data_IF_178220924878
#
_entry.id   IF_178220924878
#
_cell.length_a   1.000
_cell.length_b   1.000
_cell.length_c   1.000
_cell.angle_alpha   90.00
_cell.angle_beta   90.00
_cell.angle_gamma   90.00
#
_symmetry.space_group_name_H-M   'P 1'
#
loop_
_entity.id
_entity.type
_entity.pdbx_description
1 polymer ?
#
# COMPACT_ATOMS: atom_id res chain seq x y z
N UNK A 1 -11.76 24.39 14.11
CA UNK A 1 -10.78 23.03 14.22
C UNK A 1 -9.42 22.99 13.21
N UNK A 2 -9.01 22.24 13.94
CA UNK A 2 -7.15 22.22 13.54
C UNK A 2 -6.99 21.10 13.10
N UNK A 3 -6.37 20.93 11.79
CA UNK A 3 -5.77 19.55 11.28
C UNK A 3 -4.99 19.93 10.75
N UNK A 4 -3.63 18.33 11.02
CA UNK A 4 -2.43 18.15 10.46
C UNK A 4 -2.88 16.81 9.64
N UNK A 5 -2.18 17.30 8.44
CA UNK A 5 -1.83 16.26 7.55
C UNK A 5 0.01 16.21 7.76
N UNK A 6 0.13 14.64 7.57
CA UNK A 6 1.54 14.27 8.46
C UNK A 6 1.81 13.75 6.78
N UNK A 7 3.11 13.87 6.30
CA UNK A 7 3.59 13.88 5.05
C UNK A 7 4.14 15.14 4.31
N UNK A 8 4.72 14.94 3.44
CA UNK A 8 5.47 16.48 2.39
C UNK A 8 5.56 16.24 1.10
N UNK A 9 4.69 15.14 0.42
CA UNK A 9 4.38 14.81 -0.83
C UNK A 9 3.33 15.79 -1.69
N UNK A 10 2.93 15.30 -3.38
CA UNK A 10 2.21 16.38 -3.93
C UNK A 10 0.67 15.51 -3.35
N UNK A 11 0.46 14.51 -2.67
CA UNK A 11 -0.59 13.63 -2.59
C UNK A 11 -1.39 14.10 -0.82
N UNK A 12 -0.21 14.68 0.14
CA UNK A 12 -0.92 15.51 0.78
C UNK A 12 -1.30 16.80 0.72
N UNK A 13 -0.13 17.48 -0.28
CA UNK A 13 -0.54 18.37 -0.59
C UNK A 13 -2.32 18.81 -1.40
N UNK A 14 -2.37 17.80 -2.45
CA UNK A 14 -3.72 17.39 -3.01
C UNK A 14 -4.82 17.40 -1.63
N UNK A 15 -4.83 16.42 -0.69
CA UNK A 15 -5.12 16.20 0.62
C UNK A 15 -5.65 17.67 1.16
N UNK A 16 -5.07 18.58 1.68
CA UNK A 16 -4.88 19.93 2.05
C UNK A 16 -5.30 20.66 0.86
N UNK A 17 -5.86 20.97 0.28
CA UNK A 17 -5.83 21.67 -1.32
C UNK A 17 -7.13 21.75 -0.71
N UNK A 18 -7.88 20.08 -0.75
CA UNK A 18 -8.95 19.67 -0.72
C UNK A 18 -9.54 20.02 0.41
N UNK A 19 -9.03 19.76 2.05
CA UNK A 19 -9.57 20.34 2.88
C UNK A 19 -9.86 22.04 3.00
N UNK A 20 -8.99 22.62 2.39
CA UNK A 20 -9.29 24.18 2.48
C UNK A 20 -10.80 24.39 1.37
N UNK A 21 -10.84 23.57 0.47
CA UNK A 21 -12.47 23.92 0.13
C UNK A 21 -13.38 23.44 0.81
N UNK A 22 -13.49 23.23 2.12
CA UNK A 22 -13.91 22.34 2.90
C UNK A 22 -14.75 24.39 3.40
N UNK A 23 -16.47 23.99 3.50
CA UNK A 23 -17.39 25.08 4.01
C UNK A 23 -16.72 25.21 5.93
N UNK A 24 -15.76 23.93 6.02
CA UNK A 24 -15.78 24.46 7.74
C UNK A 24 -14.12 24.94 7.95
N UNK A 25 -13.92 25.32 6.92
CA UNK A 25 -12.28 26.35 6.58
C UNK A 25 -11.67 25.67 7.92
N UNK A 26 -10.90 24.44 8.32
CA UNK A 26 -9.82 24.16 8.95
C UNK A 26 -8.65 24.88 8.65
N UNK A 27 -8.17 25.33 10.26
CA UNK A 27 -6.72 25.76 10.13
C UNK A 27 -5.43 24.19 9.69
N UNK A 28 -5.02 24.90 8.71
CA UNK A 28 -4.55 23.36 8.08
C UNK A 28 -2.69 23.16 8.68
N UNK A 29 -2.36 22.38 9.16
CA UNK A 29 -1.16 22.04 9.43
C UNK A 29 -0.19 21.34 8.63
N UNK A 30 0.88 20.54 8.49
CA UNK A 30 1.40 19.76 7.76
C UNK A 30 2.89 19.18 7.95
N UNK A 31 3.44 17.72 8.66
CA UNK A 31 4.08 17.74 9.29
C UNK A 31 5.03 16.25 7.92
N UNK A 32 6.34 16.90 7.55
CA UNK A 32 6.70 17.72 7.54
C UNK A 32 6.53 18.97 6.60
N UNK A 33 5.48 18.95 5.60
CA UNK A 33 5.00 19.41 4.16
C UNK A 33 5.99 19.61 3.52
N UNK A 34 5.98 20.76 2.36
CA UNK A 34 7.01 20.81 1.37
C UNK A 34 6.84 22.71 1.27
N UNK A 35 7.46 23.27 0.16
CA UNK A 35 7.72 24.15 -0.50
C UNK A 35 6.23 24.51 -0.70
N UNK A 36 5.62 23.88 -1.78
CA UNK A 36 3.98 23.69 -2.22
C UNK A 36 2.93 23.77 -1.06
N UNK A 37 3.28 22.68 -0.54
CA UNK A 37 2.30 22.98 0.98
C UNK A 37 2.19 24.12 1.27
N UNK A 38 3.33 24.49 1.63
CA UNK A 38 3.67 26.67 2.42
C UNK A 38 2.24 27.58 2.15
N UNK A 39 2.04 27.24 0.88
CA UNK A 39 1.50 28.18 0.67
C UNK A 39 -0.13 27.57 0.79
N UNK A 40 -0.26 26.79 1.32
CA UNK A 40 -2.16 26.71 1.79
C UNK A 40 -2.01 25.46 3.27
N UNK A 41 -0.76 25.46 4.16
CA UNK A 41 -0.72 25.23 5.24
C UNK A 41 0.45 25.85 6.13
N UNK A 42 0.41 25.63 7.19
CA UNK A 42 1.76 25.21 8.54
C UNK A 42 2.12 24.72 7.72
N UNK A 43 3.64 24.59 7.55
CA UNK A 43 4.65 23.84 7.83
C UNK A 43 5.24 23.43 8.95
N UNK A 44 5.43 22.10 9.24
CA UNK A 44 6.12 21.84 10.92
C UNK A 44 7.44 20.95 10.48
N UNK A 45 8.57 21.42 11.13
CA UNK A 45 9.85 20.36 10.56
C UNK A 45 10.11 19.30 11.23
N UNK A 46 8.95 18.60 11.69
CA UNK A 46 9.03 17.22 12.72
C UNK A 46 9.00 16.22 10.55
N UNK A 47 9.80 15.13 10.87
CA UNK A 47 9.62 14.15 9.89
C UNK A 47 8.68 13.23 10.11
N UNK A 48 7.74 13.07 9.38
CA UNK A 48 6.46 12.07 9.06
C UNK A 48 6.46 10.77 9.68
N UNK A 49 7.80 10.06 10.51
CA UNK A 49 8.46 8.89 10.87
C UNK A 49 8.66 9.23 12.12
N UNK A 50 8.97 10.13 12.75
CA UNK A 50 8.95 10.86 14.15
C UNK A 50 7.25 10.85 14.48
N UNK A 51 6.94 9.58 15.12
CA UNK A 51 6.09 9.63 16.04
C UNK A 51 5.21 10.29 17.29
N UNK A 52 6.58 10.35 17.89
CA UNK A 52 6.82 11.13 18.98
C UNK A 52 6.59 12.57 18.88
N UNK A 53 7.50 13.12 18.25
CA UNK A 53 7.50 14.34 17.48
C UNK A 53 6.32 14.82 16.89
N UNK A 54 5.32 14.13 16.58
CA UNK A 54 4.08 14.37 15.68
C UNK A 54 3.04 14.19 16.87
N UNK A 55 2.87 14.00 17.43
CA UNK A 55 2.18 12.85 19.02
C UNK A 55 2.23 14.41 19.64
N UNK A 56 3.49 14.83 20.11
CA UNK A 56 3.63 16.26 21.00
C UNK A 56 3.22 17.11 20.62
N UNK A 57 3.42 17.40 19.25
CA UNK A 57 3.14 18.93 18.53
C UNK A 57 1.46 18.81 18.41
N UNK A 58 1.29 17.69 18.14
CA UNK A 58 -0.40 17.27 17.99
C UNK A 58 -0.90 17.96 19.25
N UNK A 59 -0.68 17.41 20.74
CA UNK A 59 -1.23 17.75 21.82
C UNK A 59 -1.02 19.18 22.27
N UNK A 60 0.52 19.85 22.05
CA UNK A 60 0.56 21.20 22.33
C UNK A 60 -0.23 22.08 21.77
N UNK A 61 -0.26 21.98 20.19
CA UNK A 61 -1.34 22.90 19.19
C UNK A 61 -2.42 22.56 19.17
N UNK A 62 -2.77 21.50 19.79
CA UNK A 62 -4.50 21.44 20.10
C UNK A 62 -5.13 21.11 18.79
N UNK A 63 -4.38 20.14 18.39
CA UNK A 63 -5.24 19.63 17.13
C UNK A 63 -6.12 18.68 17.28
N UNK A 64 -7.30 18.89 16.06
CA UNK A 64 -8.42 18.11 16.31
C UNK A 64 -8.35 16.53 15.65
N UNK A 65 -7.76 17.32 14.40
CA UNK A 65 -7.88 15.86 13.84
C UNK A 65 -6.38 15.69 13.41
N UNK A 66 -6.10 14.42 12.89
CA UNK A 66 -4.82 14.18 12.21
C UNK A 66 -5.04 13.56 10.88
N UNK A 67 -5.14 13.76 9.53
CA UNK A 67 -4.62 12.63 8.24
C UNK A 67 -2.98 12.12 8.03
N UNK A 68 -3.00 10.86 8.65
CA UNK A 68 -1.67 10.39 8.22
C UNK A 68 -2.03 9.72 7.37
N UNK A 69 -0.85 10.47 6.21
CA UNK A 69 -1.12 10.04 4.76
C UNK A 69 -0.05 8.87 4.33
N UNK A 70 1.08 8.84 4.77
CA UNK A 70 1.94 7.98 4.38
C UNK A 70 1.75 6.33 5.31
N UNK A 71 2.32 5.59 4.28
CA UNK A 71 2.37 3.96 4.63
C UNK A 71 3.56 4.00 5.97
N UNK A 72 4.69 4.35 5.98
CA UNK A 72 5.65 4.02 6.95
C UNK A 72 5.31 4.88 8.07
N UNK A 73 4.49 6.02 8.28
CA UNK A 73 3.78 6.20 9.86
C UNK A 73 2.78 5.23 10.37
N UNK A 74 1.98 4.67 9.60
CA UNK A 74 0.52 4.20 10.35
C UNK A 74 1.39 2.76 10.16
N UNK A 75 2.59 2.02 9.81
CA UNK A 75 2.99 0.69 10.25
C UNK A 75 4.02 1.08 11.51
N UNK A 76 4.48 1.91 11.49
CA UNK A 76 4.90 2.55 13.05
C UNK A 76 4.12 2.54 14.15
N UNK A 77 2.45 2.85 13.85
CA UNK A 77 1.61 3.04 14.62
C UNK A 77 1.05 4.42 15.17
N UNK A 78 1.50 5.29 14.72
CA UNK A 78 1.03 6.50 14.83
C UNK A 78 -0.10 6.57 14.98
N UNK A 79 -1.35 6.40 14.49
CA UNK A 79 -2.77 6.26 14.60
C UNK A 79 -3.11 5.92 15.49
N UNK A 80 -2.49 4.52 16.70
CA UNK A 80 -2.36 4.33 17.93
C UNK A 80 -1.99 5.10 19.19
N UNK A 81 -0.95 6.26 19.02
CA UNK A 81 -0.45 7.15 19.48
C UNK A 81 -1.00 8.36 19.32
N UNK A 82 -1.64 8.52 18.83
CA UNK A 82 -2.96 9.60 18.55
C UNK A 82 -3.39 9.22 19.53
N UNK A 83 -4.43 8.09 19.35
CA UNK A 83 -5.64 7.40 19.68
C UNK A 83 -5.36 8.08 21.61
N UNK A 84 -4.27 6.99 21.70
CA UNK A 84 -3.93 7.08 23.80
C UNK A 84 -3.97 8.94 23.96
N UNK A 85 -3.85 9.64 23.14
CA UNK A 85 -3.99 11.27 23.18
C UNK A 85 -5.25 11.33 23.29
N UNK A 86 -6.22 10.80 22.71
CA UNK A 86 -7.44 11.08 22.52
C UNK A 86 -7.75 11.95 21.07
N UNK A 87 -6.60 12.16 20.17
CA UNK A 87 -6.50 13.13 19.23
C UNK A 87 -7.42 11.64 18.33
N UNK A 88 -8.44 11.76 17.35
CA UNK A 88 -8.51 11.34 16.42
C UNK A 88 -7.80 10.91 15.21
N UNK A 89 -7.52 10.34 14.24
CA UNK A 89 -6.90 10.10 13.04
C UNK A 89 -7.38 9.34 12.50
N UNK A 90 -7.06 9.66 10.86
CA UNK A 90 -7.58 9.12 9.90
C UNK A 90 -6.25 8.09 8.96
N UNK A 91 -6.78 6.76 9.06
CA UNK A 91 -6.10 6.16 8.76
C UNK A 91 -5.80 4.56 9.56
N UNK A 92 -5.48 3.48 8.89
CA UNK A 92 -5.87 2.13 9.99
C UNK A 92 -4.27 2.36 10.91
N UNK A 93 -4.68 1.60 12.40
CA UNK A 93 -3.92 0.90 13.44
C UNK A 93 -2.84 0.87 12.50
N UNK A 94 -1.66 0.39 13.27
CA UNK A 94 -0.80 -0.19 13.72
C UNK A 94 -0.89 -1.92 13.28
N UNK A 95 -1.91 -2.60 13.85
CA UNK A 95 -2.57 -3.97 13.96
C UNK A 95 -3.01 -4.42 12.60
N UNK A 96 -3.65 -2.82 11.84
CA UNK A 96 -4.05 -3.35 10.49
C UNK A 96 -3.15 -2.99 9.44
N UNK A 97 -2.38 -2.54 9.34
CA UNK A 97 -1.25 -1.42 8.75
C UNK A 97 -0.25 -2.85 8.48
N UNK A 98 -0.27 -3.66 8.89
CA UNK A 98 0.52 -5.46 8.68
C UNK A 98 -0.46 -5.88 7.11
N UNK A 99 -1.21 -5.69 6.50
CA UNK A 99 -1.66 -5.79 5.06
C UNK A 99 -0.91 -5.34 4.09
N UNK A 100 -0.39 -4.19 4.37
CA UNK A 100 1.11 -4.00 3.38
C UNK A 100 2.29 -3.79 3.96
N UNK A 101 2.51 -3.87 5.24
CA UNK A 101 3.65 -3.95 5.99
C UNK A 101 4.42 -5.29 6.34
N UNK A 102 3.33 -6.26 5.60
CA UNK A 102 3.90 -7.70 5.39
C UNK A 102 2.97 -8.47 4.03
N UNK A 103 3.77 -8.61 2.93
CA UNK A 103 3.54 -9.42 2.03
C UNK A 103 2.90 -10.64 2.55
N UNK A 104 3.71 -11.04 2.77
CA UNK A 104 3.44 -12.69 3.73
C UNK A 104 2.31 -12.84 4.22
N UNK A 105 1.78 -11.71 5.53
CA UNK A 105 0.48 -11.72 6.13
C UNK A 105 -0.89 -11.39 4.99
N UNK A 106 -0.49 -10.87 4.05
CA UNK A 106 -1.53 -10.31 3.07
C UNK A 106 -1.95 -12.03 2.44
N UNK A 107 -0.47 -12.10 1.61
CA UNK A 107 -0.49 -13.57 0.94
C UNK A 107 -1.46 -14.91 1.72
N UNK A 108 -0.93 -14.85 3.08
CA UNK A 108 -1.68 -15.66 3.64
C UNK A 108 -3.33 -15.52 4.40
N UNK A 109 -3.34 -14.31 4.18
CA UNK A 109 -5.16 -13.72 4.76
C UNK A 109 -5.53 -14.11 3.65
N UNK A 110 -5.25 -13.40 2.69
CA UNK A 110 -6.36 -14.41 1.18
C UNK A 110 -5.91 -15.56 0.49
N UNK A 111 -5.29 -16.40 1.06
CA UNK A 111 -5.56 -18.24 1.07
C UNK A 111 -6.25 -18.46 1.85
N UNK A 112 -6.06 -17.92 2.95
CA UNK A 112 -7.11 -18.28 4.52
C UNK A 112 -8.44 -17.82 4.29
N UNK A 113 -8.95 -16.91 3.57
CA UNK A 113 -10.45 -16.54 3.41
C UNK A 113 -10.77 -16.96 2.01
N UNK A 114 -9.75 -17.20 1.14
CA UNK A 114 -10.26 -17.56 -0.58
C UNK A 114 -10.06 -16.43 -1.43
N UNK A 115 -9.68 -15.37 -1.46
CA UNK A 115 -9.53 -13.88 -1.75
C UNK A 115 -8.96 -14.19 -2.83
N UNK A 116 -9.26 -13.77 -4.22
CA UNK A 116 -8.24 -14.37 -4.96
C UNK A 116 -6.86 -13.78 -5.36
N UNK A 117 -5.71 -14.18 -5.39
CA UNK A 117 -4.19 -13.65 -5.88
C UNK A 117 -3.54 -14.75 -6.45
N UNK A 118 -2.47 -14.04 -7.08
CA UNK A 118 -1.25 -15.22 -7.61
C UNK A 118 -0.84 -16.66 -6.41
N UNK A 119 -1.01 -17.41 -7.51
CA UNK A 119 -0.24 -18.96 -6.59
C UNK A 119 1.31 -18.55 -6.16
N UNK A 120 1.26 -18.55 -4.64
CA UNK A 120 2.97 -18.30 -3.90
C UNK A 120 2.90 -19.03 -3.36
N UNK A 121 4.23 -19.27 -2.81
CA UNK A 121 4.57 -19.90 -1.45
C UNK A 121 5.34 -18.57 -0.71
N UNK A 122 5.86 -18.75 0.28
CA UNK A 122 6.71 -18.08 1.29
C UNK A 122 7.96 -18.93 1.98
N UNK A 123 9.18 -18.03 2.03
CA UNK A 123 10.56 -18.70 2.38
C UNK A 123 10.69 -17.83 3.55
N UNK A 124 11.81 -18.39 4.48
CA UNK A 124 11.83 -17.58 5.38
C UNK A 124 13.86 -17.72 5.42
N UNK A 125 13.92 -19.04 4.07
CA UNK A 125 15.20 -19.89 4.32
C UNK A 125 15.68 -19.16 3.06
N UNK A 126 16.73 -18.78 2.83
CA UNK A 126 17.16 -18.69 1.54
C UNK A 126 17.25 -20.23 0.95
N UNK A 127 18.06 -21.44 1.58
CA UNK A 127 18.24 -22.66 1.27
C UNK A 127 17.02 -22.89 0.47
N UNK A 128 15.70 -23.16 0.78
CA UNK A 128 14.87 -23.34 0.67
C UNK A 128 13.99 -22.40 -0.39
N UNK A 129 14.23 -21.38 -0.33
CA UNK A 129 13.83 -20.71 -1.66
C UNK A 129 14.58 -21.31 -3.15
N UNK A 130 15.22 -21.06 -3.01
CA UNK A 130 16.72 -21.47 -3.83
C UNK A 130 15.86 -23.20 -4.34
N UNK A 131 16.11 -23.84 -3.70
CA UNK A 131 15.38 -25.22 -3.68
C UNK A 131 14.43 -25.63 -4.54
N UNK A 132 13.50 -24.34 -3.71
CA UNK A 132 12.05 -24.30 -4.75
C UNK A 132 11.89 -23.80 -6.17
N UNK A 133 12.87 -22.29 -6.35
CA UNK A 133 13.36 -22.14 -7.52
C UNK A 133 13.73 -22.94 -8.60
N UNK A 134 14.74 -23.82 -8.32
CA UNK A 134 14.99 -24.90 -9.18
C UNK A 134 14.36 -25.91 -9.12
N UNK A 135 13.27 -26.24 -8.70
CA UNK A 135 11.97 -26.99 -9.09
C UNK A 135 11.30 -27.38 -9.97
N UNK A 136 11.20 -25.15 -10.09
CA UNK A 136 10.15 -24.67 -10.73
C UNK A 136 10.34 -24.67 -12.46
N UNK A 137 9.16 -24.63 -13.20
CA UNK A 137 9.45 -25.35 -14.19
C UNK A 137 8.83 -24.12 -15.22
N UNK A 138 8.23 -23.14 -14.68
CA UNK A 138 7.10 -21.91 -15.23
C UNK A 138 7.87 -21.08 -14.94
N UNK A 139 8.28 -19.78 -16.15
CA UNK A 139 8.37 -18.54 -15.67
C UNK A 139 7.52 -17.86 -16.80
N UNK A 140 7.69 -16.39 -16.77
CA UNK A 140 8.57 -15.74 -15.43
C UNK A 140 8.18 -16.28 -14.40
N UNK A 141 8.98 -15.45 -13.21
CA UNK A 141 8.46 -15.56 -11.43
C UNK A 141 8.38 -14.28 -10.60
N UNK A 142 7.47 -14.42 -9.85
CA UNK A 142 7.79 -12.78 -9.22
C UNK A 142 8.37 -12.80 -7.77
N UNK A 143 9.40 -12.55 -7.79
CA UNK A 143 10.08 -12.68 -6.22
C UNK A 143 10.12 -11.23 -5.23
N UNK A 144 8.96 -11.45 -4.30
CA UNK A 144 9.10 -10.45 -3.29
C UNK A 144 9.62 -9.84 -2.01
N UNK A 145 10.34 -9.33 -1.88
CA UNK A 145 10.36 -9.15 -0.17
C UNK A 145 9.20 -8.68 0.73
N UNK A 146 9.22 -9.04 1.28
CA UNK A 146 8.18 -9.18 2.95
C UNK A 146 7.24 -8.00 3.20
N UNK A 147 8.56 -6.73 3.70
CA UNK A 147 8.60 -5.63 4.42
C UNK A 147 8.21 -4.47 3.26
N UNK A 148 7.78 -3.13 3.77
CA UNK A 148 8.18 -2.16 2.72
C UNK A 148 9.23 -1.92 2.09
N UNK A 149 8.68 -1.67 0.99
CA UNK A 149 10.59 -1.48 -0.02
C UNK A 149 10.41 -0.67 -0.94
N UNK A 150 9.73 0.75 -0.83
CA UNK A 150 9.40 1.84 -1.21
C UNK A 150 9.41 1.02 -3.18
N UNK A 151 8.52 -0.07 -3.15
CA UNK A 151 8.09 -0.36 -4.23
C UNK A 151 9.18 -1.16 -5.40
N UNK A 152 10.73 -1.19 -4.56
CA UNK A 152 11.57 -1.55 -5.45
C UNK A 152 11.89 -3.07 -5.10
N UNK A 153 11.10 -3.60 -4.00
CA UNK A 153 11.40 -4.84 -3.69
C UNK A 153 10.53 -6.06 -4.20
N UNK A 154 10.22 -5.51 -5.59
CA UNK A 154 9.87 -6.72 -6.38
C UNK A 154 10.05 -6.69 -7.69
N UNK A 155 10.60 -7.81 -7.91
CA UNK A 155 11.59 -8.47 -9.16
C UNK A 155 10.75 -9.72 -9.97
N UNK A 156 10.73 -9.18 -11.11
CA UNK A 156 10.01 -10.29 -12.26
C UNK A 156 11.37 -10.68 -12.22
N UNK A 157 11.33 -12.30 -12.23
CA UNK A 157 12.86 -13.33 -12.66
C UNK A 157 12.14 -13.74 -13.86
N UNK A 158 12.50 -13.96 -15.22
CA UNK A 158 12.11 -14.57 -16.59
C UNK A 158 12.95 -15.95 -16.91
N UNK A 159 13.70 -16.62 -16.02
CA UNK A 159 14.50 -17.41 -15.90
C UNK A 159 14.58 -17.83 -14.32
N UNK A 160 15.43 -19.15 -14.45
CA UNK A 160 15.75 -19.31 -12.73
C UNK A 160 16.73 -18.69 -12.81
N UNK A 161 18.05 -18.51 -13.50
CA UNK A 161 19.32 -17.79 -13.04
C UNK A 161 18.82 -16.12 -12.54
N UNK A 162 17.74 -15.57 -13.22
CA UNK A 162 17.21 -14.37 -12.62
C UNK A 162 16.50 -14.83 -11.25
N UNK A 163 15.70 -15.59 -10.89
CA UNK A 163 14.92 -16.18 -9.25
C UNK A 163 16.25 -16.18 -8.71
N UNK A 164 17.40 -17.24 -8.67
CA UNK A 164 17.78 -17.66 -7.88
C UNK A 164 18.74 -16.23 -7.33
N UNK A 165 19.47 -15.42 -8.45
CA UNK A 165 19.93 -13.86 -8.11
C UNK A 165 18.90 -12.80 -7.06
N UNK A 166 17.28 -12.83 -7.20
CA UNK A 166 16.61 -12.01 -7.15
C UNK A 166 16.50 -12.97 -5.44
N UNK A 167 16.77 -14.19 -5.02
CA UNK A 167 16.67 -14.82 -3.67
C UNK A 167 18.06 -14.56 -3.04
N UNK A 168 19.18 -14.71 -3.81
CA UNK A 168 20.35 -14.44 -2.86
C UNK A 168 20.34 -12.56 -2.70
N UNK A 169 20.17 -12.04 -3.32
CA UNK A 169 20.02 -10.06 -3.63
C UNK A 169 19.14 -9.98 -2.08
N UNK A 170 17.67 -10.87 -2.03
CA UNK A 170 17.45 -10.05 -1.30
C UNK A 170 17.34 -10.01 0.06
N UNK A 171 17.71 -11.90 0.27
CA UNK A 171 17.62 -12.77 1.42
C UNK A 171 19.14 -12.29 2.12
N UNK A 172 20.36 -12.42 1.55
CA UNK A 172 21.55 -12.71 1.36
C UNK A 172 22.44 -11.69 1.95
N UNK A 173 22.27 -10.91 0.53
CA UNK A 173 22.78 -9.76 0.68
C UNK A 173 22.29 -8.37 0.94
N UNK A 174 21.10 -9.02 1.50
CA UNK A 174 19.69 -7.90 2.33
C UNK A 174 19.63 -6.75 1.69
N UNK A 175 19.66 -6.82 0.50
CA UNK A 175 19.62 -5.26 -0.22
C UNK A 175 18.14 -4.03 0.24
N UNK A 176 17.10 -4.78 1.05
CA UNK A 176 16.18 -4.18 1.54
C UNK A 176 16.40 -4.20 2.91
N UNK A 177 17.48 -4.46 3.51
CA UNK A 177 17.71 -4.50 5.34
C UNK A 177 16.32 -6.00 5.30
N UNK A 178 15.88 -5.27 6.60
CA UNK A 178 15.14 -6.06 7.30
C UNK A 178 13.75 -7.23 6.69
N UNK A 179 13.40 -6.17 5.95
CA UNK A 179 12.12 -6.62 5.03
C UNK A 179 12.21 -7.63 4.46
N UNK A 180 14.05 -8.00 3.77
CA UNK A 180 14.52 -8.97 2.87
C UNK A 180 14.39 -10.17 4.23
N UNK A 181 14.20 -10.31 4.89
CA UNK A 181 14.17 -11.56 6.41
C UNK A 181 13.14 -12.90 5.52
N UNK A 182 12.48 -12.29 5.14
CA UNK A 182 11.56 -13.12 4.23
C UNK A 182 11.18 -12.76 2.95
N UNK A 183 10.80 -13.95 1.69
CA UNK A 183 10.63 -13.16 0.88
C UNK A 183 8.86 -14.36 0.35
N UNK A 184 7.91 -13.61 -0.68
CA UNK A 184 7.16 -14.43 -1.45
C UNK A 184 7.96 -14.24 -2.90
N UNK A 185 7.49 -15.95 -3.20
CA UNK A 185 7.85 -16.23 -4.66
C UNK A 185 6.50 -16.41 -5.31
N UNK A 186 6.13 -16.05 -6.20
CA UNK A 186 4.63 -16.49 -6.82
C UNK A 186 4.11 -16.44 -8.61
N UNK A 187 3.46 -16.92 -8.97
CA UNK A 187 3.29 -16.58 -10.46
C UNK A 187 3.23 -15.35 -10.77
N UNK A 188 3.72 -15.15 -12.12
CA UNK A 188 3.92 -14.02 -12.84
C UNK A 188 2.17 -13.97 -13.42
N UNK A 189 1.27 -12.71 -13.08
CA UNK A 189 -0.12 -12.60 -13.63
C UNK A 189 0.16 -11.90 -14.88
N UNK A 190 -0.95 -11.97 -15.97
CA UNK A 190 -0.75 -11.34 -16.84
C UNK A 190 -2.36 -10.63 -17.23
N UNK A 191 -2.27 -9.19 -17.84
CA UNK A 191 -3.33 -8.69 -18.08
C UNK A 191 -3.55 -7.09 -17.83
N UNK A 192 -4.37 -6.47 -17.97
CA UNK A 192 -4.31 -4.74 -17.54
C UNK A 192 -4.40 -5.00 -16.17
N UNK A 193 -3.48 -4.27 -15.56
CA UNK A 193 -3.57 -3.54 -14.33
C UNK A 193 -5.19 -2.54 -13.85
N UNK A 194 -5.35 -2.81 -12.69
CA UNK A 194 -6.24 -1.83 -11.74
C UNK A 194 -5.95 -1.20 -10.28
N UNK A 195 -6.07 -0.29 -10.36
CA UNK A 195 -5.89 0.29 -9.10
C UNK A 195 -6.90 1.08 -8.68
N UNK A 196 -7.39 0.53 -7.63
CA UNK A 196 -8.72 0.93 -7.06
C UNK A 196 -8.70 1.39 -5.28
N UNK A 197 -8.65 2.42 -5.02
CA UNK A 197 -8.80 2.75 -3.66
C UNK A 197 -10.39 2.80 -3.02
N UNK A 198 -10.41 2.59 -1.82
CA UNK A 198 -11.25 2.36 -1.37
C UNK A 198 -11.35 2.56 0.22
N UNK A 199 -12.27 3.93 0.39
CA UNK A 199 -12.44 4.14 2.13
C UNK A 199 -13.23 2.93 2.84
N UNK A 200 -12.90 2.64 3.51
CA UNK A 200 -13.84 1.86 4.80
C UNK A 200 -13.76 2.33 6.18
N UNK A 201 -14.70 1.84 7.24
CA UNK A 201 -14.88 2.11 8.50
C UNK A 201 -14.74 1.06 9.42
N UNK A 202 -14.02 -0.40 8.53
CA UNK A 202 -14.24 -1.69 8.97
C UNK A 202 -15.29 -2.50 9.00
N UNK A 203 -16.70 -1.97 8.08
CA UNK A 203 -17.44 -2.36 7.73
C UNK A 203 -18.01 -2.37 6.51
N UNK A 204 -18.45 -1.11 6.35
CA UNK A 204 -18.17 -0.66 4.74
C UNK A 204 -17.04 -0.73 4.29
N UNK A 205 -17.54 -0.59 2.40
CA UNK A 205 -16.13 -0.49 1.49
C UNK A 205 -17.19 0.52 0.92
N UNK A 206 -16.76 1.91 0.08
CA UNK A 206 -16.78 2.86 -0.48
C UNK A 206 -15.60 3.10 -1.66
N UNK A 207 -15.60 2.34 -2.88
CA UNK A 207 -14.62 2.27 -3.92
C UNK A 207 -14.59 3.89 -4.26
N UNK A 208 -13.56 4.27 -4.46
CA UNK A 208 -13.35 5.53 -5.99
C UNK A 208 -13.53 5.14 -6.94
N UNK A 209 -13.33 5.83 -7.94
CA UNK A 209 -13.17 5.85 -9.07
C UNK A 209 -11.98 4.98 -9.82
N UNK A 210 -12.24 4.30 -10.41
CA UNK A 210 -10.75 3.08 -10.87
C UNK A 210 -9.79 4.05 -11.56
N UNK A 211 -8.74 3.63 -11.74
CA UNK A 211 -7.52 4.13 -12.60
C UNK A 211 -6.39 3.31 -12.78
N UNK A 212 -5.70 3.19 -14.23
CA UNK A 212 -4.56 2.49 -14.39
C UNK A 212 -3.37 3.08 -14.34
N UNK A 213 -2.10 2.60 -13.42
CA UNK A 213 -1.20 3.50 -13.49
C UNK A 213 -0.01 2.68 -14.48
N UNK A 214 0.81 3.51 -15.09
CA UNK A 214 1.80 3.24 -16.05
C UNK A 214 3.14 3.57 -15.64
N UNK A 215 3.88 2.55 -15.02
CA UNK A 215 4.53 2.28 -13.92
C UNK A 215 6.24 2.19 -14.86
N UNK A 216 5.81 1.40 -16.41
CA UNK A 216 7.40 1.16 -16.86
C UNK A 216 7.69 2.55 -17.37
N UNK A 217 9.52 2.51 -17.42
CA UNK A 217 10.09 3.86 -18.38
C UNK A 217 10.05 4.09 -19.69
N UNK A 218 10.07 2.64 -20.60
CA UNK A 218 10.26 3.14 -21.69
C UNK A 218 8.82 2.74 -22.32
N UNK A 219 8.52 2.88 -23.59
CA UNK A 219 7.89 2.55 -24.84
C UNK A 219 7.15 1.46 -25.04
N UNK A 220 5.87 1.08 -24.81
CA UNK A 220 5.60 -0.36 -25.10
C UNK A 220 5.35 -1.28 -23.76
N UNK A 221 5.54 -0.28 -22.69
CA UNK A 221 5.58 -1.25 -21.03
C UNK A 221 6.79 -1.75 -20.88
N UNK A 222 8.05 -1.21 -21.38
CA UNK A 222 8.85 -2.21 -21.27
C UNK A 222 10.02 -1.07 -20.30
N UNK A 223 11.08 -1.77 -20.00
CA UNK A 223 12.29 -0.57 -18.91
C UNK A 223 12.13 -1.10 -17.48
N UNK A 224 12.66 -0.70 -16.75
CA UNK A 224 12.10 -0.58 -15.22
C UNK A 224 11.16 0.02 -14.56
N UNK A 225 10.46 -0.75 -13.73
CA UNK A 225 8.94 -0.13 -12.89
C UNK A 225 9.86 1.36 -12.03
N UNK A 226 9.26 2.46 -12.85
CA UNK A 226 9.20 3.72 -11.91
C UNK A 226 8.09 3.79 -10.68
N UNK A 227 8.17 5.11 -9.92
CA UNK A 227 6.60 5.45 -9.37
C UNK A 227 5.64 5.99 -9.59
N UNK A 228 5.75 5.53 -11.38
CA UNK A 228 4.59 5.97 -11.88
C UNK A 228 4.92 6.96 -12.95
N UNK A 229 4.83 6.91 -14.30
CA UNK A 229 4.86 7.67 -15.19
C UNK A 229 3.61 8.57 -16.06
N UNK A 230 2.57 8.24 -15.16
CA UNK A 230 1.24 8.93 -15.44
C UNK A 230 0.17 7.83 -15.33
N UNK A 231 -1.10 8.52 -14.42
CA UNK A 231 -2.52 7.77 -14.45
C UNK A 231 -3.39 8.16 -15.01
N UNK A 232 -3.99 7.32 -15.80
CA UNK A 232 -5.10 7.58 -16.12
C UNK A 232 -6.80 6.83 -15.87
N UNK A 233 -7.89 7.51 -15.46
CA UNK A 233 -8.86 6.96 -14.64
C UNK A 233 -10.02 8.01 -15.23
N UNK A 234 -10.89 7.51 -15.56
CA UNK A 234 -11.11 6.02 -14.78
C UNK A 234 -10.81 4.67 -16.08
N UNK A 235 -10.42 3.90 -15.23
CA UNK A 235 -9.18 2.52 -15.77
C UNK A 235 -10.64 1.74 -16.85
N UNK A 236 -10.12 2.17 -18.41
CA UNK A 236 -11.43 1.75 -18.99
C UNK A 236 -11.07 0.40 -19.64
N UNK A 237 -10.38 -0.84 -18.67
CA UNK A 237 -11.10 -2.41 -18.67
C UNK A 237 -11.44 -2.71 -17.43
N UNK A 238 -12.16 -1.60 -16.35
CA UNK A 238 -12.96 -1.46 -15.36
C UNK A 238 -14.17 -1.58 -15.69
N UNK A 239 -14.96 -2.44 -15.96
CA UNK A 239 -16.21 -2.26 -16.29
C UNK A 239 -16.99 -2.59 -14.71
N UNK A 240 -18.98 -2.10 -15.09
CA UNK A 240 -19.59 -2.72 -13.96
C UNK A 240 -19.43 -3.69 -13.45
N UNK A 241 -19.19 -5.09 -14.12
CA UNK A 241 -19.36 -6.49 -14.23
C UNK A 241 -18.24 -6.57 -13.37
N UNK A 242 -16.96 -5.82 -13.52
CA UNK A 242 -15.79 -6.34 -13.10
C UNK A 242 -16.04 -5.87 -11.72
N UNK A 243 -16.21 -4.42 -11.64
CA UNK A 243 -15.67 -3.51 -10.72
C UNK A 243 -17.04 -4.42 -9.23
N UNK A 244 -18.44 -5.18 -9.51
CA UNK A 244 -19.13 -5.93 -8.97
C UNK A 244 -18.78 -7.21 -8.57
N UNK A 245 -17.87 -7.78 -9.13
CA UNK A 245 -17.36 -8.68 -8.90
C UNK A 245 -16.22 -8.70 -8.05
N UNK A 246 -15.14 -7.52 -8.21
CA UNK A 246 -14.04 -7.34 -7.33
C UNK A 246 -14.59 -7.10 -6.02
N UNK A 247 -16.04 -6.46 -5.68
CA UNK A 247 -16.88 -5.80 -4.63
C UNK A 247 -17.29 -7.55 -3.75
N UNK A 248 -17.88 -8.04 -4.45
CA UNK A 248 -18.26 -9.36 -4.22
C UNK A 248 -17.37 -10.30 -3.60
N UNK A 249 -16.12 -10.32 -4.15
CA UNK A 249 -15.18 -11.63 -4.03
C UNK A 249 -13.73 -11.23 -3.51
N UNK A 250 -12.83 -9.43 -3.34
CA UNK A 250 -11.90 -9.01 -3.28
C UNK A 250 -12.52 -7.90 -1.92
N UNK A 251 -13.31 -7.14 -2.05
CA UNK A 251 -13.16 -5.95 -1.27
C UNK A 251 -13.77 -5.93 0.21
N UNK A 252 -14.65 -6.84 0.14
CA UNK A 252 -15.91 -6.91 1.34
C UNK A 252 -15.38 -8.23 2.15
N UNK A 253 -14.35 -9.03 1.12
CA UNK A 253 -13.83 -10.44 1.87
C UNK A 253 -12.94 -10.00 2.44
N UNK A 254 -11.87 -8.63 1.95
CA UNK A 254 -10.92 -8.62 2.40
C UNK A 254 -10.73 -7.83 3.84
N UNK A 255 -12.09 -7.07 4.21
CA UNK A 255 -12.15 -6.37 5.07
C UNK A 255 -13.20 -7.10 6.31
N UNK A 256 -13.93 -8.42 5.58
CA UNK A 256 -14.12 -8.75 6.48
C UNK A 256 -13.25 -9.92 7.29
N UNK A 257 -12.38 -10.12 6.36
CA UNK A 257 -11.26 -11.46 6.88
C UNK A 257 -10.15 -10.37 7.83
N UNK A 258 -10.28 -9.04 7.52
CA UNK A 258 -9.50 -8.03 8.92
C UNK A 258 -10.17 -8.18 9.82
N UNK A 259 -11.17 -7.86 10.26
CA UNK A 259 -11.80 -7.85 11.20
C UNK A 259 -12.08 -9.20 12.15
N UNK A 260 -12.03 -10.40 11.66
CA UNK A 260 -11.88 -12.10 11.57
C UNK A 260 -10.46 -12.04 12.56
N UNK A 261 -9.33 -11.40 11.80
CA UNK A 261 -8.39 -11.47 12.28
C UNK A 261 -8.14 -10.44 13.54
N UNK A 262 -9.00 -9.78 14.19
CA UNK A 262 -9.22 -8.75 15.06
C UNK A 262 -8.18 -7.95 14.77
N UNK A 263 -8.12 -6.99 13.66
CA UNK A 263 -7.00 -6.60 12.69
C UNK A 263 -7.89 -5.31 11.83
N UNK A 264 -9.57 -4.62 12.66
CA UNK A 264 -10.64 -4.26 11.63
C UNK A 264 -9.50 -3.06 10.92
N UNK A 265 -9.67 -2.97 9.65
CA UNK A 265 -9.43 -1.45 8.74
C UNK A 265 -10.17 -0.57 8.97
N UNK A 266 -9.58 0.86 9.02
CA UNK A 266 -10.29 1.98 8.86
C UNK A 266 -9.73 2.65 8.18
N UNK A 267 -9.64 3.95 6.94
CA UNK A 267 -9.33 4.41 6.52
C UNK A 267 -9.63 4.61 5.19
N UNK A 268 -8.11 4.55 4.28
CA UNK A 268 -8.26 4.35 2.71
C UNK A 268 -7.60 3.03 2.35
N UNK A 269 -7.94 1.58 2.09
CA UNK A 269 -7.49 0.68 1.53
C UNK A 269 -7.23 1.06 -0.25
N UNK A 270 -5.56 0.50 -0.76
CA UNK A 270 -5.31 0.70 -1.85
C UNK A 270 -5.65 -0.84 -2.31
N UNK A 271 -6.21 -1.27 -3.57
CA UNK A 271 -6.37 -2.47 -4.03
C UNK A 271 -5.22 -2.64 -5.58
N UNK A 272 -4.84 -2.93 -5.53
CA UNK A 272 -3.98 -3.11 -7.04
C UNK A 272 -4.21 -5.09 -7.28
N UNK A 273 -4.60 -4.75 -8.53
CA UNK A 273 -5.32 -6.30 -9.37
C UNK A 273 -4.52 -5.90 -10.56
N UNK A 274 -4.83 -7.65 -11.07
CA UNK A 274 -4.47 -7.72 -12.62
C UNK A 274 -6.15 -8.47 -12.78
N UNK A 275 -6.23 -7.94 -13.96
CA UNK A 275 -7.35 -8.51 -14.84
C UNK A 275 -7.23 -9.75 -15.51
N UNK A 276 -7.11 -10.81 -15.24
CA UNK A 276 -6.73 -12.30 -15.43
C UNK A 276 -7.66 -12.63 -16.47
N UNK A 277 -7.50 -13.43 -17.37
CA UNK A 277 -8.57 -14.40 -18.14
C UNK A 277 -9.43 -15.66 -17.29
N UNK A 278 -8.90 -15.67 -15.62
CA UNK A 278 -9.53 -16.15 -14.74
C UNK A 278 -10.41 -15.30 -13.71
N UNK A 279 -10.26 -13.81 -14.34
CA UNK A 279 -10.84 -13.29 -13.55
C UNK A 279 -9.88 -11.98 -12.63
N UNK A 280 -10.32 -11.20 -11.59
CA UNK A 280 -9.87 -10.24 -11.11
C UNK A 280 -9.00 -10.87 -9.84
N UNK A 281 -7.32 -10.63 -9.83
CA UNK A 281 -7.18 -11.16 -9.00
C UNK A 281 -6.20 -10.21 -8.27
N UNK A 282 -5.67 -9.91 -6.90
CA UNK A 282 -5.32 -8.73 -5.91
C UNK A 282 -3.63 -9.40 -6.33
N UNK A 283 -2.71 -8.17 -6.84
CA UNK A 283 -1.56 -8.38 -6.92
C UNK A 283 -0.89 -7.73 -5.52
N UNK A 284 -1.34 -6.39 -4.85
CA UNK A 284 -0.96 -5.41 -3.10
C UNK A 284 -2.28 -5.38 -2.98
N UNK A 285 -2.49 -5.01 -1.69
CA UNK A 285 -2.51 -3.44 -0.55
C UNK A 285 -1.34 -2.71 -1.04
N UNK A 286 -2.30 -1.60 -0.49
CA UNK A 286 -1.32 -0.53 -0.30
C UNK A 286 -2.27 0.43 0.90
N UNK A 287 -1.76 1.32 2.12
CA UNK A 287 -2.25 1.51 3.00
C UNK A 287 -2.61 2.98 2.93
N UNK A 288 -1.40 3.75 2.02
CA UNK A 288 -1.24 5.04 1.73
C UNK A 288 -1.97 5.43 0.26
N UNK A 289 -2.84 6.74 0.29
CA UNK A 289 -3.26 7.49 -1.41
C UNK A 289 -1.95 7.41 -1.75
N UNK A 290 -1.10 7.17 -1.84
CA UNK A 290 0.48 7.25 -2.15
C UNK A 290 0.72 6.89 -3.81
N UNK A 291 -0.05 5.82 -4.46
CA UNK A 291 0.36 5.13 -5.76
C UNK A 291 -0.73 5.46 -7.28
N UNK A 292 -1.08 6.99 -7.23
CA UNK A 292 -2.75 7.34 -7.74
C UNK A 292 -1.54 8.50 -8.12
#
# INVERSE_FOLDING_TARGET
MKVLVVGGGGREHAIIRKLKESPRRPALYAAPGNGGIASDAVCVPIAATDVAGVVSFAVQEGIDYVVVAPDDPLVLGMVDALAEKGIPAFGPNKAAAILEGSKVFSKNLMKKYGIPTAAYETFADAGEAAAYVRANRKYPLVVKADGLALGKGVLICEDEAAALAAVKSIMEDRQFGASGSRIVIEEFLTGPEVSVLSFTDGKTVVPMVSSMDHKRALDGDRGLNTGGMGTIAPNPYYTPQIAQVCMETIFKPTVAAMNAEGRPFKGCLYFGLMLTPDGPKVIEYNLSLIHI
#
